data_IF_967149027012
#
_entry.id   IF_967149027012
#
_cell.length_a   1.000
_cell.length_b   1.000
_cell.length_c   1.000
_cell.angle_alpha   90.00
_cell.angle_beta   90.00
_cell.angle_gamma   90.00
#
_symmetry.space_group_name_H-M   'P 1'
#
loop_
_entity.id
_entity.type
_entity.pdbx_description
1 polymer ?
#
# COMPACT_ATOMS: atom_id res chain seq x y z
N UNK A 1 13.65 -2.25 1.21
CA UNK A 1 14.72 -1.52 2.03
C UNK A 1 14.81 0.16 0.67
N UNK A 2 14.70 0.28 -0.76
CA UNK A 2 14.91 1.14 -1.73
C UNK A 2 13.58 2.07 -1.19
N UNK A 3 12.59 1.60 -1.45
CA UNK A 3 11.25 2.47 -1.28
C UNK A 3 11.16 3.62 0.16
N UNK A 4 11.76 3.03 1.35
CA UNK A 4 11.57 3.67 2.55
C UNK A 4 12.81 5.03 2.75
N UNK A 5 13.98 4.22 1.59
CA UNK A 5 14.98 5.19 1.66
C UNK A 5 14.43 6.44 0.97
N UNK A 6 13.97 6.01 -0.26
CA UNK A 6 13.52 6.84 -1.15
C UNK A 6 11.84 8.16 -0.38
N UNK A 7 11.34 7.40 0.73
CA UNK A 7 10.41 8.07 1.24
C UNK A 7 11.16 8.87 2.55
N UNK A 8 12.10 8.66 3.32
CA UNK A 8 12.73 9.44 3.79
C UNK A 8 13.71 10.74 3.51
N UNK A 9 14.08 10.51 2.31
CA UNK A 9 14.76 11.02 1.53
C UNK A 9 14.05 12.32 0.99
N UNK A 10 12.66 12.16 0.55
CA UNK A 10 12.09 13.03 0.41
C UNK A 10 10.48 13.05 0.62
N UNK A 11 10.85 13.18 2.00
CA UNK A 11 10.28 13.46 3.05
C UNK A 11 9.27 14.42 3.15
N UNK A 12 9.55 15.74 3.14
CA UNK A 12 9.08 16.98 2.85
C UNK A 12 7.71 17.01 1.75
N UNK A 13 8.43 16.26 0.64
CA UNK A 13 7.39 16.29 -0.27
C UNK A 13 5.95 15.30 -0.68
N UNK A 14 6.28 14.18 0.28
CA UNK A 14 5.16 13.35 0.86
C UNK A 14 4.49 14.20 1.85
N UNK A 15 5.31 14.84 2.83
CA UNK A 15 4.29 15.96 3.73
C UNK A 15 3.38 16.69 2.99
N UNK A 16 4.13 17.65 2.31
CA UNK A 16 3.58 18.45 1.11
C UNK A 16 1.90 17.85 0.53
N UNK A 17 2.61 16.63 -0.41
CA UNK A 17 1.17 15.83 -0.77
C UNK A 17 0.34 15.73 0.36
N UNK A 18 0.49 14.98 1.29
CA UNK A 18 -0.45 14.66 2.23
C UNK A 18 -1.47 15.76 2.45
N UNK A 19 -0.49 17.29 3.02
CA UNK A 19 -1.04 18.57 3.21
C UNK A 19 -2.22 18.85 2.35
N UNK A 20 -1.58 18.87 0.98
CA UNK A 20 -2.84 19.33 -0.16
C UNK A 20 -3.85 18.72 -0.39
N UNK A 21 -3.64 16.85 -0.29
CA UNK A 21 -4.81 16.23 -0.69
C UNK A 21 -5.43 16.33 0.67
N UNK A 22 -5.30 16.73 1.83
CA UNK A 22 -6.01 17.13 3.00
C UNK A 22 -7.05 17.83 2.67
N UNK A 23 -6.61 19.63 2.39
CA UNK A 23 -6.94 20.56 2.35
C UNK A 23 -8.00 20.40 0.98
N UNK A 24 -7.68 19.88 -0.10
CA UNK A 24 -8.91 19.69 -1.11
C UNK A 24 -10.44 18.76 -0.82
N UNK A 25 -10.34 18.63 0.56
CA UNK A 25 -11.32 17.99 1.10
C UNK A 25 -12.85 18.68 1.27
N UNK A 26 -13.79 18.59 1.15
CA UNK A 26 -14.82 19.87 1.00
C UNK A 26 -15.04 19.90 2.19
N UNK A 27 -15.24 21.00 3.25
CA UNK A 27 -15.33 20.77 4.95
C UNK A 27 -16.72 21.62 4.92
N UNK A 28 -17.70 21.49 3.90
CA UNK A 28 -19.11 22.37 3.83
C UNK A 28 -19.50 20.67 3.60
N UNK A 29 -21.26 20.81 4.06
CA UNK A 29 -22.31 19.84 3.78
C UNK A 29 -22.03 19.08 2.08
N UNK A 30 -21.95 17.98 2.55
CA UNK A 30 -22.02 16.95 1.84
C UNK A 30 -23.08 15.99 1.07
N UNK A 31 -23.26 16.64 -0.19
CA UNK A 31 -24.64 16.19 -0.74
C UNK A 31 -24.77 14.23 -1.07
N UNK A 32 -25.96 13.64 -0.88
CA UNK A 32 -25.96 12.53 -0.74
C UNK A 32 -24.95 11.94 -2.20
N UNK A 33 -24.96 12.08 -3.14
CA UNK A 33 -24.56 11.88 -4.40
C UNK A 33 -22.82 11.68 -3.92
N UNK A 34 -22.21 13.31 -3.76
CA UNK A 34 -20.92 13.10 -3.45
C UNK A 34 -20.47 12.17 -2.01
N UNK A 35 -21.37 11.98 -1.04
CA UNK A 35 -21.14 10.74 0.00
C UNK A 35 -20.95 9.03 -0.35
N UNK A 36 -22.19 9.56 -1.75
CA UNK A 36 -22.34 7.81 -1.54
C UNK A 36 -20.64 7.58 -2.71
N UNK A 37 -20.31 8.81 -3.26
CA UNK A 37 -18.94 8.15 -4.23
C UNK A 37 -17.94 8.51 -2.96
N UNK A 38 -17.60 9.00 -1.94
CA UNK A 38 -16.38 9.11 -1.19
C UNK A 38 -16.68 7.58 -0.21
N UNK A 39 -18.28 7.12 0.50
CA UNK A 39 -18.01 6.18 0.92
C UNK A 39 -17.70 4.77 -0.26
N UNK A 40 -18.10 4.70 -1.47
CA UNK A 40 -17.65 4.02 -2.36
C UNK A 40 -16.01 3.59 -2.11
N UNK A 41 -15.52 4.62 -2.74
CA UNK A 41 -14.40 4.55 -2.62
C UNK A 41 -13.15 4.68 -1.44
N UNK A 42 -13.54 4.53 -0.79
CA UNK A 42 -13.22 4.09 0.90
C UNK A 42 -13.28 2.78 1.44
N UNK A 43 -14.72 2.13 0.75
CA UNK A 43 -14.45 1.15 0.94
C UNK A 43 -13.92 -0.04 -0.20
N UNK A 44 -13.67 0.31 -1.43
CA UNK A 44 -12.75 0.14 -1.99
C UNK A 44 -11.68 0.03 -1.54
N UNK A 45 -10.84 1.39 -0.83
CA UNK A 45 -9.40 1.29 -0.13
C UNK A 45 -9.28 0.42 1.00
N UNK A 46 -10.21 0.19 1.61
CA UNK A 46 -10.08 -0.47 2.40
C UNK A 46 -10.26 -2.16 1.78
N UNK A 47 -10.84 -2.45 1.17
CA UNK A 47 -10.95 -3.78 0.44
C UNK A 47 -9.64 -4.11 0.22
N UNK A 48 -8.84 -3.38 -0.74
CA UNK A 48 -7.57 -3.24 -1.26
C UNK A 48 -6.36 -3.50 -0.37
N UNK A 49 -6.95 -2.17 0.65
CA UNK A 49 -5.86 -2.48 2.28
C UNK A 49 -5.78 -3.92 2.61
N UNK A 50 -6.92 -4.43 2.65
CA UNK A 50 -7.08 -5.82 3.55
C UNK A 50 -6.20 -6.76 3.27
N UNK A 51 -7.11 -6.65 1.42
CA UNK A 51 -6.35 -7.58 0.69
C UNK A 51 -5.21 -8.29 0.89
N UNK A 52 -4.66 -6.92 0.28
CA UNK A 52 -3.03 -6.80 -0.03
C UNK A 52 -2.24 -7.13 1.09
N UNK A 53 -2.59 -6.76 2.89
CA UNK A 53 -2.50 -7.06 3.90
C UNK A 53 -2.19 -8.48 3.68
N UNK A 54 -3.65 -9.06 3.72
CA UNK A 54 -3.65 -10.56 3.95
C UNK A 54 -2.69 -11.35 2.82
N UNK A 55 -2.91 -10.93 1.95
CA UNK A 55 -2.16 -11.68 0.56
C UNK A 55 -0.32 -11.87 1.31
N UNK A 56 0.14 -10.55 1.69
CA UNK A 56 1.30 -10.28 2.02
C UNK A 56 1.87 -11.16 3.21
N UNK A 57 0.78 -11.63 3.82
CA UNK A 57 1.42 -12.07 5.51
C UNK A 57 0.98 -13.59 5.37
N UNK A 58 0.42 -13.97 4.52
CA UNK A 58 0.08 -15.26 3.77
C UNK A 58 1.55 -15.73 2.84
N UNK A 59 1.85 -15.03 2.12
CA UNK A 59 3.46 -15.38 1.65
C UNK A 59 4.18 -15.15 2.89
N UNK A 60 4.23 -14.37 3.44
CA UNK A 60 5.40 -14.35 4.48
C UNK A 60 5.21 -15.52 5.59
N UNK A 61 4.38 -15.79 6.28
CA UNK A 61 3.95 -17.43 6.49
C UNK A 61 4.87 -18.69 5.80
N UNK A 62 4.01 -18.39 4.41
CA UNK A 62 4.74 -19.91 3.43
C UNK A 62 5.83 -19.93 3.76
N UNK A 63 6.87 -18.58 3.71
CA UNK A 63 8.25 -18.62 3.85
C UNK A 63 8.77 -18.95 4.59
N UNK A 64 8.02 -18.64 5.87
CA UNK A 64 8.64 -18.78 7.45
C UNK A 64 8.30 -19.93 8.02
N UNK A 65 7.36 -20.94 7.46
CA UNK A 65 6.80 -21.89 8.06
C UNK A 65 7.78 -23.45 7.53
N UNK A 66 8.64 -23.54 7.01
CA UNK A 66 9.71 -24.48 6.62
C UNK A 66 10.11 -24.05 8.43
N UNK A 67 10.90 -23.16 8.24
CA UNK A 67 11.95 -22.31 9.12
C UNK A 67 11.21 -22.39 10.89
N UNK A 68 10.35 -22.19 10.92
CA UNK A 68 9.45 -23.07 11.84
C UNK A 68 9.33 -24.27 12.38
N UNK A 69 8.95 -24.53 11.55
CA UNK A 69 9.04 -26.03 11.94
C UNK A 69 10.15 -26.98 12.05
N UNK A 70 11.36 -26.28 11.14
CA UNK A 70 12.80 -27.24 11.42
C UNK A 70 13.45 -26.66 13.15
N UNK A 71 12.77 -25.88 13.49
CA UNK A 71 13.35 -25.20 14.41
C UNK A 71 12.40 -26.22 15.91
N UNK A 72 10.99 -26.13 15.53
CA UNK A 72 10.48 -26.50 16.56
C UNK A 72 10.65 -28.09 16.67
N UNK A 73 11.25 -28.98 15.18
CA UNK A 73 11.44 -30.84 15.70
C UNK A 73 12.50 -31.34 16.56
N UNK A 74 13.56 -30.41 16.44
CA UNK A 74 14.71 -30.73 17.78
C UNK A 74 14.16 -30.78 19.33
N UNK A 75 13.08 -29.98 19.36
CA UNK A 75 12.27 -30.09 20.70
C UNK A 75 11.57 -31.11 20.95
N UNK A 76 11.06 -31.96 19.82
CA UNK A 76 10.85 -33.29 19.97
C UNK A 76 11.18 -34.55 20.28
N UNK A 77 12.34 -34.06 19.74
CA UNK A 77 13.53 -35.03 19.64
C UNK A 77 13.88 -35.82 18.52
N UNK A 78 13.06 -34.92 17.07
CA UNK A 78 13.18 -34.89 15.77
C UNK A 78 14.43 -34.50 15.15
N UNK A 79 15.47 -35.09 15.12
CA UNK A 79 16.86 -35.03 14.15
C UNK A 79 16.26 -34.17 12.87
N UNK A 80 16.45 -32.53 12.61
CA UNK A 80 16.16 -31.83 11.71
C UNK A 80 17.53 -31.13 10.98
N UNK A 81 17.44 -31.50 9.84
CA UNK A 81 18.35 -30.75 8.99
C UNK A 81 18.38 -29.25 9.46
N UNK A 82 19.86 -29.02 9.51
CA UNK A 82 19.86 -27.11 9.92
C UNK A 82 19.95 -27.13 8.64
N UNK A 83 19.25 -26.42 8.10
CA UNK A 83 19.04 -25.86 7.24
C UNK A 83 18.50 -23.90 6.76
N UNK A 84 19.17 -23.10 6.59
CA UNK A 84 18.98 -21.68 6.86
C UNK A 84 17.97 -21.57 5.82
N UNK A 85 16.67 -20.56 6.49
CA UNK A 85 15.73 -20.39 5.49
C UNK A 85 16.19 -19.22 4.28
N UNK A 86 17.43 -18.42 4.15
CA UNK A 86 17.96 -17.29 3.38
C UNK A 86 19.09 -17.63 2.95
N UNK A 87 19.66 -17.61 2.17
CA UNK A 87 21.39 -17.59 1.70
C UNK A 87 21.52 -16.11 2.14
N UNK A 88 22.72 -16.14 3.12
CA UNK A 88 23.56 -15.08 3.51
C UNK A 88 24.47 -14.99 3.91
N UNK A 89 25.32 -14.43 3.46
CA UNK A 89 26.90 -14.18 4.01
C UNK A 89 27.29 -14.15 5.10
N UNK A 90 28.13 -15.10 6.01
CA UNK A 90 28.11 -14.48 7.63
C UNK A 90 29.51 -14.36 7.73
N UNK A 91 30.09 -13.58 8.35
CA UNK A 91 31.83 -13.89 9.16
C UNK A 91 32.04 -15.50 10.39
N UNK A 92 31.18 -15.66 10.41
CA UNK A 92 30.85 -17.05 11.30
C UNK A 92 30.49 -17.85 10.58
N UNK A 93 30.67 -18.72 11.17
CA UNK A 93 29.62 -20.58 11.00
C UNK A 93 28.07 -20.18 11.52
N UNK A 94 27.19 -20.42 10.97
CA UNK A 94 26.02 -20.48 11.23
C UNK A 94 25.36 -21.53 11.74
N UNK A 95 25.96 -22.89 11.28
CA UNK A 95 25.32 -23.93 11.57
C UNK A 95 25.78 -24.68 13.29
N UNK A 96 26.33 -23.67 13.83
CA UNK A 96 26.46 -24.28 15.19
C UNK A 96 25.02 -24.27 15.98
N UNK A 97 25.17 -25.04 17.06
CA UNK A 97 23.89 -25.22 17.84
C UNK A 97 22.98 -24.18 18.46
N UNK A 98 23.10 -22.98 19.22
CA UNK A 98 22.89 -22.21 19.55
C UNK A 98 23.10 -20.53 18.54
N UNK A 99 23.98 -20.54 17.66
CA UNK A 99 24.06 -19.59 16.58
C UNK A 99 23.36 -19.52 15.40
N UNK A 100 22.47 -20.97 15.28
CA UNK A 100 22.08 -21.26 13.95
C UNK A 100 20.43 -21.38 14.40
N UNK A 101 19.96 -21.28 15.74
CA UNK A 101 18.53 -20.40 16.19
C UNK A 101 18.56 -19.41 16.06
N UNK A 102 19.60 -18.60 16.30
CA UNK A 102 19.67 -17.08 16.97
C UNK A 102 19.45 -16.63 15.11
N UNK A 103 19.96 -16.82 13.97
CA UNK A 103 20.21 -16.44 13.46
C UNK A 103 18.77 -16.94 12.37
N UNK A 104 18.50 -18.18 12.50
CA UNK A 104 17.01 -18.27 12.26
C UNK A 104 15.78 -17.66 12.22
N UNK A 105 15.98 -16.93 13.93
CA UNK A 105 15.35 -15.93 14.48
C UNK A 105 14.95 -14.87 13.81
N UNK A 106 16.75 -14.45 13.50
CA UNK A 106 16.73 -12.83 12.89
C UNK A 106 16.40 -13.04 11.77
N UNK A 107 16.71 -13.82 10.75
CA UNK A 107 16.65 -14.11 9.21
C UNK A 107 14.90 -13.77 8.95
N UNK A 108 13.99 -14.79 10.08
CA UNK A 108 12.75 -14.62 9.94
C UNK A 108 11.65 -13.44 10.45
N UNK A 109 12.78 -13.05 11.40
CA UNK A 109 12.13 -11.27 11.74
C UNK A 109 12.45 -10.14 10.70
N UNK A 110 13.62 -10.71 9.92
CA UNK A 110 14.03 -9.80 8.89
C UNK A 110 13.16 -9.87 7.78
N UNK A 111 12.75 -10.87 7.46
CA UNK A 111 11.21 -11.16 6.41
C UNK A 111 10.44 -10.93 6.32
N UNK A 112 9.67 -10.95 7.80
CA UNK A 112 8.49 -9.92 7.87
C UNK A 112 8.76 -8.25 8.09
N UNK A 113 10.25 -7.73 8.64
CA UNK A 113 10.29 -6.23 8.45
C UNK A 113 10.40 -6.04 7.32
N UNK A 114 10.64 -6.64 5.96
CA UNK A 114 11.35 -6.37 4.66
C UNK A 114 9.60 -6.56 3.67
N UNK A 115 9.47 -7.53 4.67
CA UNK A 115 7.85 -7.64 3.53
C UNK A 115 6.96 -6.41 4.41
N UNK A 116 6.89 -5.85 5.37
CA UNK A 116 5.64 -4.57 5.56
C UNK A 116 6.27 -3.49 5.55
N UNK A 117 7.39 -3.29 5.49
CA UNK A 117 8.39 -2.32 4.66
C UNK A 117 7.78 -1.83 3.23
N UNK A 118 7.83 -3.13 2.28
CA UNK A 118 7.54 -3.30 0.97
C UNK A 118 5.91 -2.45 1.15
N UNK A 119 5.39 -3.52 1.77
CA UNK A 119 4.14 -3.61 1.73
C UNK A 119 3.20 -1.86 2.25
N UNK A 120 3.80 -1.08 3.14
CA UNK A 120 3.61 -0.14 3.32
C UNK A 120 3.54 1.09 2.41
N UNK A 121 4.77 0.99 1.65
CA UNK A 121 5.34 1.84 0.67
C UNK A 121 4.01 1.51 -0.48
N UNK A 122 3.48 0.86 -0.74
CA UNK A 122 2.68 0.32 -2.25
C UNK A 122 1.49 0.83 -1.75
N UNK A 123 1.01 0.24 -0.05
CA UNK A 123 -0.53 1.01 0.37
C UNK A 123 -0.56 2.09 0.44
N UNK A 124 0.63 3.00 0.58
CA UNK A 124 0.85 4.94 0.87
C UNK A 124 0.94 5.19 -0.59
N UNK A 125 1.04 4.21 -1.64
CA UNK A 125 1.25 4.89 -3.29
C UNK A 125 -0.12 4.70 -3.72
N UNK A 126 -1.17 3.80 -3.37
CA UNK A 126 -2.09 3.47 -3.31
C UNK A 126 -3.40 4.23 -2.59
N UNK A 127 -3.38 4.50 -1.56
CA UNK A 127 -3.76 5.87 -1.06
C UNK A 127 -3.84 7.10 -2.01
N UNK A 128 -2.55 7.76 -1.90
CA UNK A 128 -2.48 9.04 -2.93
C UNK A 128 -3.60 8.65 -4.40
N UNK A 129 -3.17 7.72 -4.90
CA UNK A 129 -4.07 7.27 -6.17
C UNK A 129 -5.69 7.36 -5.63
N UNK A 130 -6.03 6.81 -5.09
CA UNK A 130 -7.68 6.95 -4.71
C UNK A 130 -7.54 7.95 -3.81
N UNK A 131 -7.12 8.53 -3.23
CA UNK A 131 -7.54 10.22 -2.87
C UNK A 131 -7.33 10.78 -3.85
N UNK A 132 -6.81 11.13 -5.31
CA UNK A 132 -6.75 11.94 -6.22
C UNK A 132 -7.67 11.38 -6.83
N UNK A 133 -8.07 10.58 -7.09
CA UNK A 133 -9.13 9.83 -8.29
C UNK A 133 -10.62 10.22 -7.43
N UNK A 134 -10.82 10.13 -6.37
CA UNK A 134 -12.19 10.27 -5.54
C UNK A 134 -12.23 11.88 -5.79
N UNK A 135 -11.03 12.58 -5.48
CA UNK A 135 -11.52 14.14 -5.76
C UNK A 135 -11.56 14.64 -7.34
N UNK A 136 -10.97 14.12 -8.12
CA UNK A 136 -11.48 14.26 -9.39
C UNK A 136 -13.15 14.09 -9.87
N UNK A 137 -13.34 12.73 -9.13
CA UNK A 137 -14.72 12.35 -9.32
C UNK A 137 -15.59 13.12 -8.61
N UNK A 138 -15.18 13.87 -7.19
CA UNK A 138 -16.00 15.07 -6.87
C UNK A 138 -16.53 16.12 -7.44
N UNK A 139 -15.13 16.59 -8.32
CA UNK A 139 -15.08 17.60 -8.99
C UNK A 139 -15.57 17.41 -10.18
N UNK A 140 -15.84 16.26 -10.91
CA UNK A 140 -16.67 16.15 -12.61
C UNK A 140 -17.90 16.21 -12.18
N UNK A 141 -18.71 15.65 -10.75
CA UNK A 141 -20.12 15.72 -10.36
C UNK A 141 -20.18 17.61 -9.75
N UNK A 142 -19.28 18.18 -9.23
CA UNK A 142 -19.63 19.43 -9.62
C UNK A 142 -19.83 20.37 -10.21
N UNK A 143 -18.86 20.28 -11.55
CA UNK A 143 -19.04 20.52 -12.81
C UNK A 143 -20.11 20.34 -13.10
N UNK A 144 -20.94 19.26 -13.07
CA UNK A 144 -21.87 18.81 -13.75
C UNK A 144 -22.96 19.50 -13.12
N UNK A 145 -22.88 20.19 -12.20
CA UNK A 145 -24.09 20.73 -11.25
C UNK A 145 -24.13 22.26 -11.73
N UNK A 146 -22.74 22.79 -11.61
CA UNK A 146 -22.64 24.06 -11.99
C UNK A 146 -23.13 24.84 -13.26
N UNK A 147 -22.81 23.46 -14.37
CA UNK A 147 -23.59 23.49 -15.71
C UNK A 147 -24.82 22.95 -15.35
N UNK A 148 -25.89 23.80 -14.65
CA UNK A 148 -27.20 24.05 -15.20
C UNK A 148 -27.72 24.81 -15.94
N UNK A 149 -26.94 25.06 -17.32
CA UNK A 149 -27.45 25.22 -18.51
C UNK A 149 -28.53 24.82 -18.86
N UNK A 150 -30.03 25.77 -18.59
CA UNK A 150 -31.37 25.42 -19.70
C UNK A 150 -30.52 25.49 -20.84
N UNK A 151 -31.24 24.05 -21.63
CA UNK A 151 -30.45 24.36 -23.01
C UNK A 151 -31.74 25.71 -23.84
N UNK A 152 -31.54 26.87 -23.42
CA UNK A 152 -31.56 28.10 -24.24
C UNK A 152 -30.92 28.61 -24.28
N UNK A 153 -30.12 27.55 -26.23
CA UNK A 153 -29.89 27.80 -27.40
C UNK A 153 -28.85 28.59 -26.94
N UNK A 154 -28.04 28.76 -25.94
CA UNK A 154 -26.22 29.34 -25.77
C UNK A 154 -25.24 29.41 -26.34
N UNK A 155 -24.89 27.78 -26.48
CA UNK A 155 -23.69 27.21 -26.56
C UNK A 155 -24.01 26.69 -28.84
N UNK A 156 -23.03 27.56 -29.29
CA UNK A 156 -23.17 27.04 -30.48
C UNK A 156 -23.01 25.30 -31.13
N UNK A 157 -23.49 24.81 -31.61
CA UNK A 157 -24.03 23.47 -32.59
C UNK A 157 -22.80 22.44 -32.71
N UNK A 158 -21.70 23.89 -33.11
CA UNK A 158 -20.44 22.85 -33.49
C UNK A 158 -19.49 23.85 -32.52
N UNK A 159 -18.20 23.47 -32.63
CA UNK A 159 -17.18 24.05 -32.26
C UNK A 159 -15.96 24.20 -33.76
N UNK A 160 -15.79 24.91 -34.43
CA UNK A 160 -14.65 25.18 -35.17
C UNK A 160 -13.62 24.67 -34.82
N UNK A 161 -13.40 22.77 -35.20
CA UNK A 161 -11.53 22.69 -34.88
C UNK A 161 -10.72 23.65 -35.36
N UNK A 162 -10.03 24.42 -34.74
CA UNK A 162 -8.84 25.67 -35.63
C UNK A 162 -8.35 25.11 -36.69
N UNK A 163 -8.57 25.13 -37.67
CA UNK A 163 -7.72 24.78 -38.51
C UNK A 163 -7.14 26.49 -38.72
N UNK A 164 -5.95 26.53 -38.61
CA UNK A 164 -4.45 27.46 -38.15
C UNK A 164 -3.74 27.05 -39.96
#
# INVERSE_FOLDING_TARGET
MAKIYKIKRYKPVFINLISELREMWPEDNVTDEEQAIISSALNRLRLVTKTYFSCNSILGLIFTLPSIINLIKPLFGIEAPRILPFFYWLPFDPYQEVIFEVVVIVQNSHCFLSAAFMLAGDLLFFSFLSNITTQFSLLAVRIKKMFYAPIDGQLPESYPLGDF
#
